data_IF_777233998417
#
_entry.id   IF_777233998417
#
_cell.length_a   1.000
_cell.length_b   1.000
_cell.length_c   1.000
_cell.angle_alpha   90.00
_cell.angle_beta   90.00
_cell.angle_gamma   90.00
#
_symmetry.space_group_name_H-M   'P 1'
#
loop_
_entity.id
_entity.type
_entity.pdbx_description
1 polymer ?
#
# COMPACT_ATOMS: atom_id res chain seq x y z
N UNK A 1 17.86 0.70 -9.18
CA UNK A 1 16.75 1.43 -9.98
C UNK A 1 17.09 3.01 -9.38
N UNK A 2 17.30 4.23 -10.28
CA UNK A 2 17.22 5.39 -9.39
C UNK A 2 16.33 6.03 -9.41
N UNK A 3 16.11 7.08 -8.49
CA UNK A 3 15.16 7.78 -7.77
C UNK A 3 13.70 7.96 -9.20
N UNK A 4 14.62 8.88 -10.24
CA UNK A 4 13.63 9.17 -11.70
C UNK A 4 12.95 8.33 -12.38
N UNK A 5 13.99 7.04 -12.46
CA UNK A 5 12.89 5.93 -12.56
C UNK A 5 12.12 5.16 -12.30
N UNK A 6 12.69 5.51 -10.84
CA UNK A 6 11.09 5.04 -9.90
C UNK A 6 9.76 6.30 -10.01
N UNK A 7 10.22 7.08 -10.11
CA UNK A 7 8.95 8.45 -10.04
C UNK A 7 8.10 8.38 -11.62
N UNK A 8 9.10 8.22 -11.97
CA UNK A 8 8.34 8.18 -13.94
C UNK A 8 7.51 6.79 -13.93
N UNK A 9 7.93 5.61 -13.65
CA UNK A 9 7.26 4.17 -12.94
C UNK A 9 5.86 4.53 -11.93
N UNK A 10 6.56 4.30 -10.95
CA UNK A 10 5.70 4.43 -9.91
C UNK A 10 4.10 5.57 -10.28
N UNK A 11 4.23 7.02 -10.19
CA UNK A 11 3.64 7.58 -10.23
C UNK A 11 2.80 7.27 -11.51
N UNK A 12 2.58 7.11 -12.68
CA UNK A 12 1.68 7.10 -13.84
C UNK A 12 1.29 5.80 -13.40
N UNK A 13 1.70 4.56 -12.83
CA UNK A 13 0.72 3.32 -13.10
C UNK A 13 -0.20 3.08 -11.63
N UNK A 14 0.50 4.06 -10.59
CA UNK A 14 -1.01 4.21 -9.36
C UNK A 14 -1.49 5.70 -9.64
N UNK A 15 -1.61 6.39 -10.78
CA UNK A 15 -2.34 7.18 -11.52
C UNK A 15 -3.17 6.56 -12.23
N UNK A 16 -2.38 5.99 -13.32
CA UNK A 16 -3.57 5.14 -13.99
C UNK A 16 -4.49 4.09 -13.11
N UNK A 17 -4.49 3.89 -12.44
CA UNK A 17 -5.59 2.85 -11.74
C UNK A 17 -6.94 2.88 -11.06
N UNK A 18 -6.73 5.11 -10.91
CA UNK A 18 -7.80 5.94 -10.54
C UNK A 18 -8.74 5.33 -12.24
N UNK A 19 -8.71 5.66 -13.20
CA UNK A 19 -9.87 5.40 -14.31
C UNK A 19 -9.49 4.50 -14.59
N UNK A 20 -9.00 3.16 -14.40
CA UNK A 20 -9.20 1.57 -14.57
C UNK A 20 -10.18 1.41 -13.83
N UNK A 21 -10.18 1.94 -12.58
CA UNK A 21 -11.00 1.69 -11.28
C UNK A 21 -12.52 1.95 -12.17
N UNK A 22 -12.29 3.34 -12.28
CA UNK A 22 -14.00 4.28 -12.68
C UNK A 22 -14.37 3.32 -14.19
N UNK A 23 -13.45 3.06 -14.77
CA UNK A 23 -14.32 2.24 -16.18
C UNK A 23 -14.54 0.89 -15.48
N UNK A 24 -13.26 -0.15 -14.49
CA UNK A 24 -13.97 -1.22 -13.83
C UNK A 24 -15.14 -1.51 -13.52
N UNK A 25 -15.57 -0.23 -12.79
CA UNK A 25 -17.30 0.29 -11.51
C UNK A 25 -18.07 0.18 -12.88
N UNK A 26 -17.70 1.49 -13.72
CA UNK A 26 -18.91 1.62 -15.13
C UNK A 26 -19.09 0.24 -15.51
N UNK A 27 -18.26 -0.50 -15.98
CA UNK A 27 -18.61 -2.03 -16.35
C UNK A 27 -19.28 -2.90 -15.36
N UNK A 28 -19.01 -2.77 -14.22
CA UNK A 28 -19.55 -3.45 -13.38
C UNK A 28 -20.91 -3.53 -12.54
N UNK A 29 -21.49 -1.96 -12.88
CA UNK A 29 -22.59 -1.21 -12.78
C UNK A 29 -22.69 -1.09 -11.20
N UNK A 30 -21.30 -0.96 -10.45
CA UNK A 30 -20.84 0.09 -9.68
C UNK A 30 -20.61 1.51 -9.12
N UNK A 31 -21.48 2.42 -8.27
CA UNK A 31 -20.89 3.56 -7.91
C UNK A 31 -20.00 3.73 -6.97
N UNK A 32 -18.90 4.32 -7.99
CA UNK A 32 -17.85 4.65 -6.68
C UNK A 32 -17.88 5.76 -5.81
N UNK A 33 -18.93 6.64 -6.09
CA UNK A 33 -19.55 7.68 -5.95
C UNK A 33 -20.41 7.69 -4.50
N UNK A 34 -20.34 6.45 -4.22
CA UNK A 34 -21.34 6.36 -2.76
C UNK A 34 -20.07 6.42 -2.03
N UNK A 35 -19.52 5.33 -2.33
CA UNK A 35 -18.19 4.76 -1.61
C UNK A 35 -17.10 5.85 -1.11
N UNK A 36 -16.89 7.11 -1.68
CA UNK A 36 -16.51 8.46 -1.64
C UNK A 36 -17.22 9.70 -1.07
N UNK A 37 -18.48 9.52 -0.06
CA UNK A 37 -18.52 10.27 0.78
C UNK A 37 -18.51 10.24 2.56
N UNK A 38 -18.87 11.09 3.08
CA UNK A 38 -18.15 11.21 4.24
C UNK A 38 -16.75 11.77 4.43
N UNK A 39 -16.17 12.24 3.50
CA UNK A 39 -14.61 12.61 3.47
C UNK A 39 -14.04 13.01 5.32
N UNK A 40 -14.53 13.55 5.52
CA UNK A 40 -14.18 13.99 7.00
C UNK A 40 -14.09 12.94 7.81
N UNK A 41 -14.90 12.00 8.23
CA UNK A 41 -15.21 10.97 8.84
C UNK A 41 -14.26 9.78 8.48
N UNK A 42 -14.40 9.75 7.23
CA UNK A 42 -13.47 8.51 6.53
C UNK A 42 -12.15 8.90 6.77
N UNK A 43 -11.08 10.28 7.04
CA UNK A 43 -10.11 10.03 6.92
C UNK A 43 -9.92 10.03 8.92
N UNK A 44 -10.51 10.72 9.24
CA UNK A 44 -10.38 10.35 10.76
C UNK A 44 -10.38 9.47 11.31
N UNK A 45 -11.20 8.19 10.90
CA UNK A 45 -11.03 6.76 10.96
C UNK A 45 -9.85 6.67 10.27
N UNK A 46 -9.76 6.74 9.32
CA UNK A 46 -8.53 6.33 8.20
C UNK A 46 -7.21 6.28 9.25
N UNK A 47 -6.97 7.38 9.93
CA UNK A 47 -5.27 7.52 10.32
C UNK A 47 -5.39 6.68 12.10
N UNK A 48 -6.64 6.95 12.43
CA UNK A 48 -6.55 5.40 13.75
C UNK A 48 -6.79 4.44 13.26
N UNK A 49 -7.09 3.82 11.86
CA UNK A 49 -7.04 2.73 11.28
C UNK A 49 -5.29 2.29 10.74
N UNK A 50 -4.73 3.42 10.70
CA UNK A 50 -3.33 2.92 10.51
C UNK A 50 -2.48 2.15 11.80
N UNK A 51 -3.11 2.43 12.69
CA UNK A 51 -2.72 1.91 14.04
C UNK A 51 -2.25 0.33 13.86
N UNK A 52 -3.20 -0.25 13.54
CA UNK A 52 -2.99 -1.90 13.56
C UNK A 52 -1.71 -2.59 12.59
N UNK A 53 -1.88 -2.51 11.57
CA UNK A 53 -1.00 -2.26 10.99
C UNK A 53 0.35 -1.87 10.62
N UNK A 54 0.68 -0.68 11.49
CA UNK A 54 2.09 0.08 11.85
C UNK A 54 2.48 -1.25 12.84
N UNK A 55 1.53 -1.36 13.96
CA UNK A 55 1.74 -2.64 14.87
C UNK A 55 2.43 -3.76 14.29
N UNK A 56 1.35 -4.32 13.61
CA UNK A 56 2.15 -5.19 12.45
C UNK A 56 3.18 -5.21 12.09
N UNK A 57 3.59 -3.67 11.29
CA UNK A 57 4.65 -4.10 10.69
C UNK A 57 6.14 -4.13 11.44
N UNK A 58 6.03 -3.31 12.72
CA UNK A 58 7.05 -3.51 14.10
C UNK A 58 7.34 -5.08 14.52
N UNK A 59 5.90 -5.82 14.46
CA UNK A 59 5.90 -7.17 14.92
C UNK A 59 7.06 -8.14 14.02
N UNK A 60 6.17 -8.08 12.83
CA UNK A 60 6.65 -8.44 12.19
C UNK A 60 8.25 -8.41 11.62
N UNK A 61 8.79 -7.09 11.81
CA UNK A 61 10.15 -7.06 11.20
C UNK A 61 10.96 -7.48 12.97
N UNK A 62 10.26 -7.49 13.93
CA UNK A 62 11.21 -7.79 15.26
C UNK A 62 11.24 -9.67 15.02
N UNK A 63 10.52 -10.09 14.67
CA UNK A 63 10.37 -11.93 14.20
C UNK A 63 11.37 -12.09 13.64
N UNK A 64 12.42 -13.24 14.15
CA UNK A 64 13.03 -13.81 13.67
C UNK A 64 12.87 -14.87 12.97
N UNK A 65 12.18 -14.52 11.98
CA UNK A 65 11.30 -15.46 11.20
C UNK A 65 12.39 -15.36 9.24
N UNK A 66 12.66 -16.16 9.07
CA UNK A 66 13.63 -16.00 8.02
C UNK A 66 13.01 -15.80 6.49
N UNK A 67 11.98 -16.23 6.12
CA UNK A 67 10.93 -15.52 5.01
C UNK A 67 11.01 -14.19 5.16
N UNK A 68 10.20 -13.35 6.42
CA UNK A 68 10.24 -12.45 6.45
C UNK A 68 11.22 -11.14 6.43
N UNK A 69 12.31 -11.88 6.95
CA UNK A 69 13.80 -11.17 6.61
C UNK A 69 14.05 -11.00 4.90
N UNK A 70 14.17 -11.91 4.43
CA UNK A 70 14.25 -12.20 2.90
C UNK A 70 13.18 -11.32 2.32
N UNK A 71 12.02 -11.03 2.89
CA UNK A 71 10.99 -9.84 2.28
C UNK A 71 11.47 -8.74 2.50
N UNK A 72 11.77 -7.80 3.80
CA UNK A 72 12.65 -7.01 3.94
C UNK A 72 14.15 -7.06 3.29
N UNK A 73 14.60 -7.51 3.01
CA UNK A 73 16.12 -7.57 2.41
C UNK A 73 15.76 -7.17 0.55
N UNK A 74 14.64 -8.00 0.19
CA UNK A 74 13.69 -7.55 -1.17
C UNK A 74 13.55 -6.19 -1.10
N UNK A 75 12.90 -6.09 -0.13
CA UNK A 75 12.35 -4.79 -0.50
C UNK A 75 13.06 -3.57 -0.25
N UNK A 76 14.26 -3.57 0.65
CA UNK A 76 15.38 -2.84 0.56
C UNK A 76 16.38 -2.55 -0.52
N UNK A 77 16.82 -3.82 -1.22
CA UNK A 77 17.74 -3.83 -2.48
C UNK A 77 16.56 -3.12 -3.45
N UNK A 78 15.61 -3.40 -3.62
CA UNK A 78 14.65 -3.32 -4.96
C UNK A 78 14.44 -1.59 -4.92
N UNK A 79 13.72 -1.53 -4.00
CA UNK A 79 13.26 0.01 -3.18
C UNK A 79 14.14 0.94 -2.69
N UNK A 80 14.79 0.63 -1.78
CA UNK A 80 15.72 1.46 -1.19
C UNK A 80 16.45 2.20 -1.71
N UNK A 81 17.44 1.99 -2.28
CA UNK A 81 17.97 3.12 -3.21
C UNK A 81 17.39 4.27 -3.40
N UNK A 82 16.49 4.16 -4.19
CA UNK A 82 15.20 5.31 -5.18
C UNK A 82 14.75 5.61 -4.13
N UNK A 83 14.06 4.85 -2.97
CA UNK A 83 13.40 5.98 -1.94
C UNK A 83 14.75 6.72 -0.99
N UNK A 84 15.58 6.47 -0.57
CA UNK A 84 16.69 6.87 0.19
C UNK A 84 16.71 8.33 -0.57
N UNK A 85 16.57 8.70 -1.89
CA UNK A 85 16.41 9.84 -2.87
C UNK A 85 15.71 10.46 -2.90
N UNK A 86 14.83 9.88 -3.17
CA UNK A 86 13.36 10.70 -3.06
C UNK A 86 12.94 11.30 -1.47
N UNK A 87 12.53 12.90 -1.77
CA UNK A 87 11.99 13.80 -1.00
C UNK A 87 10.78 13.31 -0.09
N UNK A 88 10.55 13.39 0.89
CA UNK A 88 9.31 13.52 1.65
C UNK A 88 8.00 13.76 0.89
N UNK A 89 7.70 14.91 0.03
CA UNK A 89 6.40 15.40 -0.61
C UNK A 89 6.76 14.15 -2.16
N UNK A 90 7.14 13.44 -2.56
CA UNK A 90 7.61 12.40 -3.57
C UNK A 90 6.75 11.21 -3.23
N UNK A 91 7.47 10.87 -2.07
CA UNK A 91 7.08 9.71 -1.36
C UNK A 91 5.36 9.44 -0.61
N UNK A 92 4.66 10.93 0.07
CA UNK A 92 3.44 11.02 0.24
C UNK A 92 2.75 11.01 -1.37
N UNK A 93 2.88 11.69 -2.33
CA UNK A 93 2.62 11.63 -3.36
C UNK A 93 2.53 10.63 -3.94
N UNK A 94 3.92 9.62 -3.97
CA UNK A 94 3.08 7.82 -4.57
C UNK A 94 2.11 7.03 -3.50
N UNK A 95 2.38 7.31 -1.99
CA UNK A 95 1.90 6.97 -1.65
C UNK A 95 0.37 7.18 -1.30
N UNK A 96 -0.14 8.28 -1.42
CA UNK A 96 -1.40 8.79 -1.40
C UNK A 96 -1.98 8.47 -2.87
N UNK A 97 -1.24 8.27 -4.40
CA UNK A 97 -1.93 7.82 -5.27
C UNK A 97 -1.95 6.34 -5.36
N UNK A 98 -1.20 5.40 -4.60
CA UNK A 98 -1.53 4.15 -4.45
C UNK A 98 -2.33 3.53 -3.86
N UNK A 99 -2.43 4.42 -2.55
CA UNK A 99 -4.12 4.32 -1.34
C UNK A 99 -5.45 4.78 -2.32
N UNK A 100 -5.25 5.88 -3.13
CA UNK A 100 -6.18 6.00 -3.76
C UNK A 100 -6.98 5.33 -4.97
N UNK A 101 -5.63 4.95 -5.74
CA UNK A 101 -5.82 3.63 -7.36
C UNK A 101 -6.00 2.68 -6.76
N UNK A 102 -5.65 2.27 -5.80
CA UNK A 102 -5.86 0.37 -5.58
C UNK A 102 -7.22 0.44 -4.75
N UNK A 103 -7.41 1.20 -3.65
CA UNK A 103 -8.53 1.27 -2.90
C UNK A 103 -9.57 1.09 -3.87
N UNK A 104 -9.76 2.35 -4.63
CA UNK A 104 -10.66 2.02 -5.48
C UNK A 104 -11.02 1.19 -6.45
N UNK A 105 -9.89 0.34 -7.26
CA UNK A 105 -9.92 -0.69 -7.77
C UNK A 105 -10.31 -1.94 -6.75
N UNK A 106 -9.88 -2.17 -5.85
CA UNK A 106 -9.90 -3.22 -5.19
C UNK A 106 -11.15 -3.35 -4.56
N UNK A 107 -11.59 -2.32 -3.63
CA UNK A 107 -12.65 -1.68 -2.70
C UNK A 107 -13.83 -1.17 -3.33
N UNK A 108 -13.46 -0.22 -4.11
CA UNK A 108 -14.49 0.29 -4.57
C UNK A 108 -15.12 -0.43 -5.95
N UNK A 109 -13.76 -1.05 -7.44
CA UNK A 109 -15.02 -1.74 -7.97
C UNK A 109 -15.46 -3.29 -7.67
N UNK A 110 -14.02 -3.87 -7.60
CA UNK A 110 -13.83 -5.29 -7.10
C UNK A 110 -14.73 -6.13 -6.03
N UNK A 111 -14.21 -5.05 -4.78
CA UNK A 111 -15.20 -5.98 -3.55
C UNK A 111 -16.51 -6.25 -3.57
N UNK A 112 -17.21 -4.96 -4.28
CA UNK A 112 -18.65 -4.90 -4.18
C UNK A 112 -19.51 -5.98 -5.29
N UNK A 113 -18.54 -6.93 -5.88
CA UNK A 113 -19.17 -7.61 -6.89
C UNK A 113 -18.51 -9.06 -6.51
N UNK A 114 -16.82 -9.49 -6.15
CA UNK A 114 -16.47 -10.72 -5.41
C UNK A 114 -16.50 -10.88 -4.50
N UNK A 115 -16.85 -9.72 -3.55
CA UNK A 115 -16.81 -10.07 -1.96
C UNK A 115 -15.67 -9.78 -1.39
N UNK A 116 -15.50 -9.90 -0.20
CA UNK A 116 -14.56 -9.48 0.10
C UNK A 116 -13.12 -10.25 0.77
N UNK A 117 -12.97 -11.64 0.34
CA UNK A 117 -11.91 -13.10 -0.09
C UNK A 117 -11.77 -12.66 -0.78
N UNK A 118 -12.46 -12.75 -2.09
CA UNK A 118 -11.44 -12.79 -3.02
C UNK A 118 -10.99 -11.34 -3.51
N UNK A 119 -11.66 -10.01 -3.64
CA UNK A 119 -10.98 -9.33 -3.37
C UNK A 119 -9.27 -9.24 -2.82
N UNK A 120 -9.23 -9.54 -1.54
CA UNK A 120 -7.87 -9.55 -0.89
C UNK A 120 -7.45 -10.71 -2.11
N UNK A 121 -7.51 -11.77 -1.89
CA UNK A 121 -6.71 -12.60 -2.68
C UNK A 121 -6.59 -11.64 -4.15
N UNK A 122 -6.99 -10.88 -5.32
CA UNK A 122 -6.55 -10.45 -6.09
C UNK A 122 -5.71 -9.31 -6.06
N UNK A 123 -5.60 -8.80 -4.32
CA UNK A 123 -4.68 -7.89 -3.90
C UNK A 123 -3.62 -8.29 -3.65
N UNK A 124 -3.50 -9.58 -2.63
CA UNK A 124 -2.30 -9.97 -2.76
C UNK A 124 -1.60 -11.32 -3.65
N UNK A 125 -2.30 -11.11 -4.79
CA UNK A 125 -1.41 -11.65 -6.03
C UNK A 125 -0.98 -10.60 -6.92
N UNK A 126 -1.44 -9.48 -7.50
CA UNK A 126 -1.08 -8.02 -7.26
C UNK A 126 0.28 -7.36 -6.94
N UNK A 127 0.25 -8.28 -5.40
CA UNK A 127 1.44 -8.25 -4.86
C UNK A 127 2.83 -9.29 -4.58
N UNK A 128 2.24 -10.52 -5.79
CA UNK A 128 3.11 -11.13 -5.85
C UNK A 128 4.71 -11.07 -6.00
N UNK A 129 5.43 -10.68 -4.99
CA UNK A 129 6.66 -10.97 -4.91
C UNK A 129 7.30 -12.10 -4.30
N UNK A 130 6.91 -12.46 -3.21
CA UNK A 130 6.92 -14.10 -2.30
C UNK A 130 5.90 -14.16 -1.88
N UNK A 131 5.58 -15.71 -1.54
CA UNK A 131 4.29 -16.19 -0.94
C UNK A 131 4.39 -15.85 0.66
N UNK A 132 5.77 -15.50 1.42
CA UNK A 132 5.27 -14.34 2.55
C UNK A 132 4.59 -13.36 2.17
N UNK A 133 5.37 -12.53 1.11
CA UNK A 133 4.87 -11.38 1.19
C UNK A 133 2.93 -10.83 0.49
N UNK A 134 3.11 -12.02 -0.71
CA UNK A 134 1.66 -12.07 -1.07
C UNK A 134 0.47 -12.71 0.42
N UNK A 135 0.97 -13.27 1.42
CA UNK A 135 0.61 -13.84 2.21
C UNK A 135 0.34 -12.40 3.29
N UNK A 136 0.99 -11.57 3.41
CA UNK A 136 1.16 -10.52 4.49
C UNK A 136 -0.05 -9.35 3.62
N UNK A 137 0.29 -9.14 2.53
CA UNK A 137 -0.24 -8.43 1.78
C UNK A 137 -2.14 -8.57 1.31
N UNK A 138 -2.12 -9.94 1.76
CA UNK A 138 -3.48 -10.51 1.52
C UNK A 138 -3.96 -10.13 2.53
N UNK A 139 -3.62 -10.43 4.22
CA UNK A 139 -4.46 -10.02 5.57
C UNK A 139 -4.41 -8.34 5.47
N UNK A 140 -3.58 -7.52 5.55
CA UNK A 140 -3.83 -6.08 4.73
C UNK A 140 -4.93 -6.13 4.28
N UNK A 141 -4.87 -7.00 3.29
CA UNK A 141 -6.03 -6.61 2.28
C UNK A 141 -7.48 -7.25 2.55
N UNK A 142 -7.38 -8.46 3.49
CA UNK A 142 -8.74 -8.27 4.49
C UNK A 142 -8.98 -7.10 5.48
N UNK A 143 -8.22 -6.38 5.56
CA UNK A 143 -8.38 -5.69 6.91
C UNK A 143 -8.74 -4.15 6.25
N UNK A 144 -7.98 -3.91 4.98
CA UNK A 144 -8.67 -2.71 4.02
C UNK A 144 -9.98 -3.40 3.69
N UNK A 145 -10.22 -4.25 2.89
CA UNK A 145 -11.69 -4.32 2.75
C UNK A 145 -12.59 -4.42 3.67
N UNK A 146 -12.28 -4.92 5.35
CA UNK A 146 -13.00 -5.14 6.89
C UNK A 146 -13.41 -3.47 6.14
N UNK A 147 -12.12 -2.52 6.35
CA UNK A 147 -12.39 -1.26 6.58
C UNK A 147 -13.20 -0.22 5.83
N UNK A 148 -13.23 -0.70 4.53
CA UNK A 148 -14.22 -0.42 3.77
C UNK A 148 -16.18 -0.74 4.00
N UNK A 149 -15.85 -1.85 4.28
CA UNK A 149 -17.56 -2.00 4.61
C UNK A 149 -17.98 -1.67 6.00
N UNK A 150 -16.89 -1.69 7.07
CA UNK A 150 -17.63 -1.22 8.62
C UNK A 150 -17.55 0.47 8.61
N UNK A 151 -16.87 1.09 8.01
CA UNK A 151 -16.91 2.47 8.02
C UNK A 151 -18.04 3.23 6.71
N UNK A 152 -18.14 2.08 6.05
CA UNK A 152 -19.59 2.84 4.84
C UNK A 152 -18.70 3.40 3.82
N UNK A 153 -17.32 4.10 3.83
CA UNK A 153 -16.91 4.95 2.94
C UNK A 153 -15.40 4.23 2.58
N UNK A 154 -14.86 4.29 1.50
CA UNK A 154 -13.54 4.14 0.59
C UNK A 154 -12.65 5.39 1.69
N UNK A 155 -12.83 6.72 1.82
CA UNK A 155 -11.28 7.55 2.52
C UNK A 155 -10.93 6.67 3.74
N UNK A 156 -11.86 5.88 4.00
CA UNK A 156 -10.74 5.01 5.24
C UNK A 156 -10.02 3.96 5.54
N UNK A 157 -9.85 3.39 4.18
CA UNK A 157 -8.73 2.50 3.60
C UNK A 157 -8.36 3.48 2.53
N UNK A 158 -8.58 4.05 2.05
CA UNK A 158 -7.42 4.96 1.07
C UNK A 158 -6.62 5.63 1.64
N UNK A 159 -7.01 6.46 3.67
CA UNK A 159 -5.96 7.20 4.45
C UNK A 159 -6.11 6.13 5.09
N UNK A 160 -5.86 4.97 5.33
CA UNK A 160 -5.02 3.72 6.14
C UNK A 160 -3.77 3.47 5.44
N UNK A 161 -3.93 3.11 3.82
CA UNK A 161 -3.40 2.27 2.84
C UNK A 161 -1.87 3.88 2.59
N UNK A 162 -2.76 4.75 2.67
CA UNK A 162 -1.93 5.85 1.85
C UNK A 162 -0.61 5.93 3.33
N UNK A 163 -0.94 6.36 4.66
CA UNK A 163 -0.14 6.34 5.52
C UNK A 163 0.72 4.90 6.08
N UNK A 164 -0.02 3.94 5.52
CA UNK A 164 1.08 2.95 6.00
C UNK A 164 1.91 2.43 4.97
N UNK A 165 2.20 2.96 3.59
CA UNK A 165 3.10 3.22 2.68
C UNK A 165 4.02 4.31 3.16
N UNK A 166 3.74 5.19 3.38
CA UNK A 166 4.47 6.63 3.42
C UNK A 166 5.31 5.77 4.73
N UNK A 167 4.76 5.27 5.65
CA UNK A 167 5.48 5.13 6.89
C UNK A 167 6.68 3.87 6.56
N UNK A 168 6.19 2.63 5.57
CA UNK A 168 6.92 1.51 5.25
C UNK A 168 8.39 2.42 4.76
N UNK A 169 8.09 3.52 3.75
CA UNK A 169 8.89 3.54 2.99
C UNK A 169 9.83 4.15 3.50
N UNK A 170 9.78 5.39 4.79
CA UNK A 170 10.54 5.38 6.10
C UNK A 170 11.21 4.43 6.65
N UNK A 171 10.42 3.66 6.73
CA UNK A 171 11.13 2.32 7.01
C UNK A 171 12.19 1.88 6.57
N UNK A 172 11.69 1.64 5.07
CA UNK A 172 12.81 1.27 4.32
C UNK A 172 13.68 2.00 3.91
N UNK A 173 13.68 3.46 3.69
CA UNK A 173 15.23 4.44 3.70
C UNK A 173 15.92 4.47 5.26
N UNK A 174 14.85 4.15 6.63
CA UNK A 174 16.45 4.07 7.85
C UNK A 174 16.70 2.91 7.07
N UNK A 175 16.66 2.00 7.12
CA UNK A 175 16.92 0.72 7.06
C UNK A 175 18.36 0.84 6.26
N UNK A 176 18.10 1.12 5.08
CA UNK A 176 19.23 1.38 3.86
C UNK A 176 20.06 2.10 4.27
N UNK A 177 19.80 3.55 4.62
CA UNK A 177 20.77 4.43 5.48
C UNK A 177 21.86 3.53 6.79
N UNK A 178 21.14 3.05 7.15
CA UNK A 178 21.53 1.89 8.65
C UNK A 178 22.60 1.04 8.32
N UNK A 179 22.42 0.45 6.86
CA UNK A 179 23.38 -0.54 6.48
C UNK A 179 24.57 0.21 5.72
N UNK A 180 24.67 1.40 5.03
CA UNK A 180 25.40 1.83 4.42
C UNK A 180 26.15 2.94 5.33
N UNK A 181 25.76 3.41 6.57
CA UNK A 181 26.89 3.46 7.66
C UNK A 181 27.75 2.46 8.19
N UNK A 182 27.15 1.49 8.19
CA UNK A 182 27.63 0.35 8.64
C UNK A 182 29.04 -0.80 8.01
N UNK A 183 28.19 -0.07 6.37
CA UNK A 183 29.31 -0.72 5.60
C UNK A 183 29.61 -0.02 4.72
N UNK A 184 30.50 1.31 4.82
CA UNK A 184 31.17 2.04 3.70
C UNK A 184 32.05 2.07 2.38
N UNK A 185 31.95 0.45 2.03
CA UNK A 185 32.69 0.03 0.94
C UNK A 185 32.10 -0.65 0.11
N UNK A 186 30.69 -0.98 0.18
CA UNK A 186 29.82 -1.29 -0.71
C UNK A 186 29.39 -0.63 -1.59
N UNK A 187 29.95 0.58 -2.13
CA UNK A 187 29.30 1.59 -3.24
C UNK A 187 30.81 1.28 -3.81
#
# INVERSE_FOLDING_TARGET
MDRDTFLRTAIPFEAALVPVAALLAWILGVSLRDGLQEPAHGIAWGIGATIPPLIALVVVRALPWAPLRRVGEFLNGVLGPALAACSLAELALVSLLAGLGEELLFRGALQPVLGLPVASVLFALAHFITPTYALLTGVMGLYLGWLATASGTLWTPIVTHALYDFVAFLVVIRDVRRQRTQDPQAD
#
